data_IF_873067663950
#
_entry.id   IF_873067663950
#
_cell.length_a   1.000
_cell.length_b   1.000
_cell.length_c   1.000
_cell.angle_alpha   90.00
_cell.angle_beta   90.00
_cell.angle_gamma   90.00
#
_symmetry.space_group_name_H-M   'P 1'
#
loop_
_entity.id
_entity.type
_entity.pdbx_description
1 polymer ?
#
# COMPACT_ATOMS: atom_id res chain seq x y z
N UNK A 1 80.34 0.37 8.62
CA UNK A 1 80.17 1.88 8.59
C UNK A 1 79.67 2.61 7.54
N UNK A 2 78.06 2.24 7.54
CA UNK A 2 77.19 3.38 7.87
C UNK A 2 76.76 3.77 6.42
N UNK A 3 76.07 3.22 5.69
CA UNK A 3 74.76 4.17 5.78
C UNK A 3 74.54 4.86 5.00
N UNK A 4 74.09 5.47 3.74
CA UNK A 4 73.53 6.12 2.70
C UNK A 4 72.63 7.05 3.49
N UNK A 5 72.57 8.54 3.45
CA UNK A 5 71.50 9.52 4.07
C UNK A 5 71.24 9.59 3.18
N UNK A 6 69.79 9.16 2.66
CA UNK A 6 68.29 9.59 2.30
C UNK A 6 67.77 10.65 3.02
N UNK A 7 67.89 11.90 1.75
CA UNK A 7 66.97 12.96 2.23
C UNK A 7 65.96 12.98 2.32
N UNK A 8 65.12 13.89 3.38
CA UNK A 8 63.57 13.35 3.09
C UNK A 8 63.01 14.33 2.05
N UNK A 9 62.07 13.62 1.02
CA UNK A 9 61.72 14.02 0.15
C UNK A 9 60.19 15.24 0.87
N UNK A 10 60.12 15.90 0.74
CA UNK A 10 59.33 16.73 0.90
C UNK A 10 57.97 16.30 0.18
N UNK A 11 56.86 16.35 1.71
CA UNK A 11 55.41 16.17 1.34
C UNK A 11 54.63 16.77 0.97
N UNK A 12 54.49 16.41 -0.20
CA UNK A 12 53.70 17.32 -1.43
C UNK A 12 52.16 17.57 -0.74
N UNK A 13 51.91 18.79 -0.76
CA UNK A 13 50.79 19.49 0.35
C UNK A 13 49.73 18.18 0.47
N UNK A 14 49.47 17.95 1.66
CA UNK A 14 47.86 17.66 2.08
C UNK A 14 46.84 18.36 1.87
N UNK A 15 46.08 17.65 0.63
CA UNK A 15 44.85 18.19 -0.21
C UNK A 15 44.11 18.25 1.44
N UNK A 16 43.90 19.79 1.26
CA UNK A 16 42.56 20.10 2.71
C UNK A 16 41.77 19.01 2.53
N UNK A 17 41.35 18.60 3.26
CA UNK A 17 40.26 17.44 3.74
C UNK A 17 39.14 17.89 3.11
N UNK A 18 38.65 17.82 1.60
CA UNK A 18 37.68 18.06 0.91
C UNK A 18 36.23 17.87 1.93
N UNK A 19 35.66 18.85 2.28
CA UNK A 19 34.35 18.47 3.18
C UNK A 19 33.75 17.26 2.33
N UNK A 20 32.95 16.66 3.30
CA UNK A 20 32.42 15.32 1.60
C UNK A 20 31.08 15.85 1.52
N UNK A 21 31.30 16.27 -0.30
CA UNK A 21 30.51 16.85 -0.98
C UNK A 21 29.20 16.53 -1.28
N UNK A 22 28.95 15.42 -0.91
CA UNK A 22 27.37 15.30 -0.45
C UNK A 22 26.82 15.76 -0.22
N UNK A 23 27.63 16.11 1.14
CA UNK A 23 27.22 16.78 2.55
C UNK A 23 27.05 18.59 2.07
N UNK A 24 27.69 19.12 1.44
CA UNK A 24 27.53 20.40 0.51
C UNK A 24 26.46 20.72 -0.01
N UNK A 25 26.14 19.68 -1.00
CA UNK A 25 24.87 19.35 -1.80
C UNK A 25 23.96 19.10 -1.27
N UNK A 26 23.57 18.26 0.02
CA UNK A 26 22.64 18.19 1.11
C UNK A 26 22.20 19.35 1.49
N UNK A 27 23.23 20.56 1.87
CA UNK A 27 22.87 21.56 2.41
C UNK A 27 22.14 22.51 1.65
N UNK A 28 22.76 22.55 0.23
CA UNK A 28 22.35 23.24 -0.61
C UNK A 28 20.16 22.88 -1.03
N UNK A 29 20.35 21.81 -0.81
CA UNK A 29 19.00 21.03 -1.55
C UNK A 29 17.64 20.79 -0.45
N UNK A 30 18.19 21.59 0.77
CA UNK A 30 17.86 20.64 1.89
C UNK A 30 16.51 20.63 1.78
N UNK A 31 15.69 22.03 1.31
CA UNK A 31 14.44 22.03 1.36
C UNK A 31 13.35 21.18 0.11
N UNK A 32 14.46 20.49 -0.65
CA UNK A 32 13.94 19.78 -1.51
C UNK A 32 13.98 18.43 -1.07
N UNK A 33 15.19 17.68 -0.32
CA UNK A 33 15.50 16.50 0.22
C UNK A 33 14.56 16.23 1.85
N UNK A 34 13.98 17.61 2.41
CA UNK A 34 13.12 17.29 3.72
C UNK A 34 11.87 17.19 3.12
N UNK A 35 10.98 17.48 2.09
CA UNK A 35 9.97 17.49 1.46
C UNK A 35 9.94 16.19 0.55
N UNK A 36 10.68 15.73 0.25
CA UNK A 36 10.90 14.83 -0.64
C UNK A 36 10.51 13.16 -0.19
N UNK A 37 9.41 12.60 -0.67
CA UNK A 37 8.97 11.18 0.32
C UNK A 37 9.40 10.24 -0.58
N UNK A 38 10.31 9.90 -1.36
CA UNK A 38 11.09 9.00 -1.93
C UNK A 38 12.47 9.74 -2.88
N UNK A 39 13.24 8.79 -3.19
CA UNK A 39 14.59 9.04 -3.54
C UNK A 39 14.57 9.83 -5.11
N UNK A 40 13.19 9.41 -5.58
CA UNK A 40 12.87 10.00 -7.43
C UNK A 40 12.11 11.14 -7.03
N UNK A 41 11.45 11.96 -6.20
CA UNK A 41 11.45 13.01 -5.98
C UNK A 41 12.93 13.97 -6.07
N UNK A 42 13.81 13.57 -5.29
CA UNK A 42 14.78 14.24 -4.74
C UNK A 42 15.59 13.89 -6.29
N UNK A 43 15.62 12.81 -7.10
CA UNK A 43 16.35 13.00 -8.71
C UNK A 43 15.82 13.83 -9.31
N UNK A 44 14.18 13.85 -9.73
CA UNK A 44 13.62 14.84 -10.38
C UNK A 44 13.72 16.39 -10.17
N UNK A 45 13.77 16.48 -8.57
CA UNK A 45 14.37 18.24 -8.13
C UNK A 45 15.42 18.40 -8.25
N UNK A 46 16.48 17.23 -8.75
CA UNK A 46 18.11 17.38 -8.67
C UNK A 46 18.07 17.97 -10.31
N UNK A 47 17.42 17.45 -11.32
CA UNK A 47 17.27 17.14 -12.79
C UNK A 47 16.67 18.49 -13.11
N UNK A 48 15.42 19.19 -12.62
CA UNK A 48 15.04 20.27 -12.90
C UNK A 48 15.63 21.53 -12.48
N UNK A 49 16.57 21.55 -11.48
CA UNK A 49 17.44 22.30 -11.47
C UNK A 49 19.40 21.90 -11.62
N UNK A 50 19.09 21.56 -13.12
CA UNK A 50 20.45 20.99 -13.88
C UNK A 50 21.26 20.14 -13.92
N UNK A 51 21.03 19.29 -12.54
CA UNK A 51 21.61 18.02 -12.48
C UNK A 51 21.75 16.95 -13.73
N UNK A 52 22.55 17.03 -14.04
CA UNK A 52 22.79 15.10 -14.70
C UNK A 52 23.75 14.20 -14.13
N UNK A 53 23.85 13.16 -15.00
CA UNK A 53 24.93 11.63 -14.43
C UNK A 53 25.89 12.54 -14.80
N UNK A 54 26.49 13.40 -15.55
CA UNK A 54 28.01 13.50 -15.63
C UNK A 54 28.36 14.67 -14.61
N UNK A 55 27.23 14.75 -13.68
CA UNK A 55 27.34 16.12 -12.75
C UNK A 55 27.46 15.17 -11.29
N UNK A 56 26.52 14.11 -11.26
CA UNK A 56 26.41 12.94 -10.43
C UNK A 56 27.81 11.97 -10.39
N UNK A 57 28.49 12.03 -11.18
CA UNK A 57 29.61 11.36 -11.48
C UNK A 57 30.95 12.55 -10.66
N UNK A 58 30.68 13.48 -10.28
CA UNK A 58 31.62 14.61 -9.76
C UNK A 58 31.67 14.57 -8.32
N UNK A 59 30.27 13.74 -7.71
CA UNK A 59 29.73 13.41 -6.39
C UNK A 59 30.10 11.69 -6.25
N UNK A 60 30.75 11.33 -6.84
CA UNK A 60 31.32 9.61 -6.97
C UNK A 60 29.99 8.89 -6.92
N UNK A 61 28.95 9.49 -7.75
CA UNK A 61 27.44 8.65 -7.79
C UNK A 61 27.82 8.07 -9.56
N UNK A 62 27.25 7.20 -9.59
CA UNK A 62 26.87 6.60 -10.92
C UNK A 62 25.85 7.57 -12.10
N UNK A 63 25.39 7.92 -11.55
CA UNK A 63 23.95 8.32 -11.92
C UNK A 63 22.95 8.97 -10.63
N UNK A 64 22.29 10.64 -11.29
CA UNK A 64 21.30 11.01 -10.59
C UNK A 64 20.56 10.30 -9.60
N UNK A 65 19.86 9.36 -10.03
CA UNK A 65 19.39 8.53 -9.28
C UNK A 65 20.39 8.11 -7.89
N UNK A 66 21.81 7.23 -8.18
CA UNK A 66 22.23 6.64 -7.13
C UNK A 66 22.89 8.18 -5.85
N UNK A 67 23.16 9.28 -6.82
CA UNK A 67 23.18 10.17 -5.73
C UNK A 67 21.58 10.85 -4.66
N UNK A 68 20.92 11.11 -5.96
CA UNK A 68 19.72 10.78 -4.68
C UNK A 68 19.39 9.66 -3.72
N UNK A 69 19.55 8.73 -3.94
CA UNK A 69 19.07 7.29 -2.79
C UNK A 69 20.51 8.00 -1.86
N UNK A 70 21.96 8.28 -1.60
CA UNK A 70 22.13 9.29 -1.09
C UNK A 70 22.47 10.57 0.25
N UNK A 71 21.19 10.85 -0.86
CA UNK A 71 21.19 12.37 0.00
C UNK A 71 19.60 11.84 0.34
N UNK A 72 18.75 10.84 0.24
CA UNK A 72 17.70 10.33 0.54
C UNK A 72 18.21 9.17 2.09
N UNK A 73 19.13 8.48 1.56
CA UNK A 73 19.53 8.00 3.05
C UNK A 73 20.24 9.13 4.15
N UNK A 74 20.70 10.09 3.90
CA UNK A 74 21.58 11.46 4.55
C UNK A 74 20.61 12.08 5.47
N UNK A 75 19.44 12.23 4.90
CA UNK A 75 18.87 12.99 5.36
C UNK A 75 17.62 12.54 6.28
N UNK A 76 17.63 13.32 7.90
CA UNK A 76 17.72 12.62 8.98
C UNK A 76 16.12 12.34 9.10
N UNK A 77 15.32 12.17 8.32
CA UNK A 77 13.94 11.72 8.75
C UNK A 77 13.50 11.30 10.30
N UNK A 78 12.75 11.98 10.94
CA UNK A 78 11.75 11.14 12.08
C UNK A 78 11.12 9.36 12.35
N UNK A 79 12.30 8.84 12.61
CA UNK A 79 11.81 7.37 12.61
C UNK A 79 11.91 6.89 11.00
N UNK A 80 13.22 6.52 10.63
CA UNK A 80 12.91 5.47 9.33
C UNK A 80 13.51 4.39 10.08
N UNK A 81 12.90 3.20 9.75
CA UNK A 81 13.26 1.93 10.13
C UNK A 81 14.28 1.96 9.34
N UNK A 82 15.60 1.30 9.66
CA UNK A 82 16.57 0.78 9.49
C UNK A 82 16.04 -0.23 7.88
N UNK A 83 16.88 0.77 6.90
CA UNK A 83 17.05 -0.45 5.86
C UNK A 83 16.87 -1.45 5.46
N UNK A 84 16.48 -2.54 5.01
CA UNK A 84 15.80 -4.01 4.42
C UNK A 84 17.55 -4.88 4.50
N UNK A 85 18.23 -4.77 5.89
CA UNK A 85 18.81 -5.91 6.18
C UNK A 85 17.99 -7.26 5.63
N UNK A 86 19.05 -8.42 4.90
CA UNK A 86 17.82 -9.15 4.84
C UNK A 86 17.79 -10.39 6.15
N UNK A 87 17.25 -9.62 7.10
CA UNK A 87 16.19 -10.09 8.00
C UNK A 87 14.99 -10.47 8.21
N UNK A 88 14.80 -12.48 8.03
CA UNK A 88 13.69 -12.90 7.78
C UNK A 88 12.75 -12.44 8.50
N UNK A 89 11.22 -12.26 7.65
CA UNK A 89 10.46 -11.33 8.20
C UNK A 89 10.03 -11.89 9.52
N UNK A 90 10.41 -10.80 10.61
CA UNK A 90 9.58 -11.51 11.87
C UNK A 90 8.40 -12.10 11.86
N UNK A 91 7.99 -13.13 11.85
CA UNK A 91 6.79 -13.39 11.94
C UNK A 91 5.81 -12.92 13.14
N UNK A 92 6.35 -12.65 14.06
CA UNK A 92 5.90 -12.21 15.09
C UNK A 92 4.98 -10.88 14.97
N UNK A 93 5.27 -9.59 13.58
CA UNK A 93 5.12 -8.51 14.02
C UNK A 93 3.74 -9.00 13.07
N UNK A 94 3.75 -10.04 11.51
CA UNK A 94 2.56 -10.14 11.01
C UNK A 94 1.65 -10.94 11.75
N UNK A 95 2.23 -11.88 12.53
CA UNK A 95 1.07 -12.35 13.13
C UNK A 95 0.82 -11.57 14.00
N UNK A 96 1.08 -10.63 15.36
CA UNK A 96 0.55 -9.69 15.70
C UNK A 96 -0.30 -8.85 14.98
N UNK A 97 -0.10 -8.52 13.43
CA UNK A 97 -0.89 -7.46 12.67
C UNK A 97 -2.68 -8.15 12.80
N UNK A 98 -2.01 -9.45 11.98
CA UNK A 98 -3.11 -10.60 11.94
C UNK A 98 -4.12 -10.82 12.86
N UNK A 99 -3.64 -11.19 14.10
CA UNK A 99 -4.26 -11.29 15.23
C UNK A 99 -5.15 -10.14 15.79
N UNK A 100 -4.27 -8.88 15.72
CA UNK A 100 -4.97 -8.17 16.11
C UNK A 100 -6.19 -7.78 14.95
N UNK A 101 -6.42 -8.10 13.58
CA UNK A 101 -7.22 -8.16 12.23
C UNK A 101 -8.38 -8.74 12.82
N UNK A 102 -7.69 -10.07 13.24
CA UNK A 102 -8.80 -11.30 13.50
C UNK A 102 -9.50 -11.12 14.50
N UNK A 103 -9.25 -10.70 15.88
CA UNK A 103 -10.16 -10.05 16.80
C UNK A 103 -11.47 -9.73 16.74
N UNK A 104 -11.82 -8.80 15.78
CA UNK A 104 -12.44 -7.81 15.94
C UNK A 104 -13.78 -8.83 15.20
N UNK A 105 -13.18 -9.42 13.95
CA UNK A 105 -13.80 -10.50 13.81
C UNK A 105 -14.70 -11.69 14.28
N UNK A 106 -13.61 -12.30 15.36
CA UNK A 106 -13.83 -13.06 16.36
C UNK A 106 -15.26 -12.74 16.99
N UNK A 107 -15.11 -11.15 18.08
CA UNK A 107 -15.98 -10.79 18.82
C UNK A 107 -16.79 -10.28 18.30
N UNK A 108 -17.43 -10.14 16.83
CA UNK A 108 -19.08 -9.87 16.24
C UNK A 108 -19.15 -11.56 15.72
N UNK A 109 -18.56 -12.15 15.75
CA UNK A 109 -18.73 -13.43 15.70
C UNK A 109 -19.22 -14.08 16.78
N UNK A 110 -18.52 -13.75 18.54
CA UNK A 110 -19.20 -14.44 19.39
C UNK A 110 -20.39 -13.39 19.65
N UNK A 111 -20.45 -12.26 19.70
CA UNK A 111 -21.93 -11.81 19.83
C UNK A 111 -23.00 -11.43 18.92
N UNK A 112 -22.81 -12.30 17.84
CA UNK A 112 -23.70 -12.55 16.73
C UNK A 112 -24.18 -14.17 17.01
N UNK A 113 -23.65 -14.91 17.89
CA UNK A 113 -23.60 -16.81 18.01
C UNK A 113 -24.03 -16.17 20.08
N UNK A 114 -24.10 -15.04 20.65
CA UNK A 114 -24.29 -14.51 21.61
C UNK A 114 -26.04 -13.92 21.72
N UNK A 115 -26.83 -13.70 20.79
CA UNK A 115 -27.69 -12.90 20.04
C UNK A 115 -27.24 -11.77 20.91
N UNK A 116 -26.61 -11.00 20.81
CA UNK A 116 -26.35 -9.53 21.27
C UNK A 116 -27.60 -8.76 20.24
N UNK A 117 -27.65 -7.92 21.03
CA UNK A 117 -29.27 -6.88 20.08
C UNK A 117 -27.99 -6.12 19.03
N UNK A 118 -26.56 -5.51 19.49
CA UNK A 118 -25.59 -4.46 19.03
C UNK A 118 -24.69 -5.55 17.70
N UNK A 119 -24.77 -7.12 17.96
CA UNK A 119 -23.69 -7.56 17.09
C UNK A 119 -23.69 -7.34 15.56
N UNK A 120 -24.90 -6.82 15.26
CA UNK A 120 -24.95 -6.58 13.43
C UNK A 120 -24.58 -5.39 13.52
N UNK A 121 -24.55 -3.75 14.54
CA UNK A 121 -23.92 -2.50 14.68
C UNK A 121 -22.04 -2.97 14.25
N UNK A 122 -22.17 -3.54 15.53
CA UNK A 122 -20.82 -3.94 15.71
C UNK A 122 -19.97 -4.19 14.63
N UNK A 123 -20.66 -5.42 14.09
CA UNK A 123 -19.81 -6.31 12.27
C UNK A 123 -19.91 -5.01 11.56
N UNK A 124 -20.70 -3.95 11.23
CA UNK A 124 -20.84 -3.00 10.61
C UNK A 124 -19.48 -2.37 10.53
N UNK A 125 -19.12 -1.62 12.07
CA UNK A 125 -17.97 -1.14 12.39
C UNK A 125 -16.98 -1.27 12.17
N UNK A 126 -16.77 -3.18 12.14
CA UNK A 126 -15.30 -3.61 12.49
C UNK A 126 -15.00 -3.91 10.88
N UNK A 127 -16.34 -4.16 9.75
CA UNK A 127 -15.82 -4.42 8.44
C UNK A 127 -15.60 -2.52 7.51
N UNK A 128 -16.32 -2.18 8.17
CA UNK A 128 -16.02 -0.40 7.69
C UNK A 128 -14.36 0.00 8.33
N UNK A 129 -14.21 -0.38 9.41
CA UNK A 129 -12.92 0.05 10.28
C UNK A 129 -11.48 -0.62 9.82
N UNK A 130 -12.03 -2.35 9.03
CA UNK A 130 -10.90 -3.00 8.32
C UNK A 130 -10.60 -2.46 7.08
N UNK A 131 -11.52 -1.01 6.83
CA UNK A 131 -10.99 -0.42 5.31
C UNK A 131 -9.77 0.89 5.18
N UNK A 132 -9.65 0.22 6.55
CA UNK A 132 -8.40 2.15 6.79
C UNK A 132 -7.46 1.17 7.49
N UNK A 133 -7.69 0.02 8.25
CA UNK A 133 -6.76 -0.41 9.08
C UNK A 133 -5.58 -1.22 8.44
N UNK A 134 -4.44 -1.06 8.70
CA UNK A 134 -3.35 -0.50 9.12
C UNK A 134 -3.08 0.55 8.07
N UNK A 135 -3.67 1.19 7.60
CA UNK A 135 -3.06 2.34 6.89
C UNK A 135 -2.52 3.27 6.98
N UNK A 136 -1.29 3.43 8.20
CA UNK A 136 -0.36 3.95 7.61
C UNK A 136 1.13 4.27 8.93
N UNK A 137 2.02 4.17 8.16
CA UNK A 137 2.79 5.32 8.41
C UNK A 137 3.38 6.13 7.13
N UNK A 138 2.89 7.22 6.43
CA UNK A 138 3.46 7.71 5.49
C UNK A 138 2.27 9.17 5.40
N UNK A 139 2.52 10.35 5.79
CA UNK A 139 1.83 11.60 5.14
C UNK A 139 2.34 12.07 4.40
N UNK A 140 1.54 11.86 3.25
CA UNK A 140 2.15 11.97 1.54
C UNK A 140 0.98 12.72 1.29
N UNK A 141 -0.13 12.29 1.46
CA UNK A 141 -1.81 13.13 0.95
C UNK A 141 -2.39 13.67 2.44
N UNK A 142 -2.07 14.94 1.81
CA UNK A 142 -2.99 15.82 2.52
C UNK A 142 -4.42 16.32 1.71
N UNK A 143 -4.66 15.21 0.92
CA UNK A 143 -5.82 15.00 0.03
C UNK A 143 -6.74 14.63 1.05
N UNK A 144 -7.73 15.07 1.77
CA UNK A 144 -9.07 14.31 2.81
C UNK A 144 -8.96 12.89 2.86
N UNK A 145 -9.09 12.31 3.95
CA UNK A 145 -9.48 11.47 4.04
C UNK A 145 -10.76 11.43 3.31
N UNK A 146 -10.88 9.59 2.69
CA UNK A 146 -11.95 9.05 1.88
C UNK A 146 -13.02 9.15 2.61
N UNK A 147 -13.38 10.00 3.32
CA UNK A 147 -15.35 10.26 4.29
C UNK A 147 -15.94 9.78 3.25
N UNK A 148 -16.30 10.51 2.35
CA UNK A 148 -17.56 10.19 1.45
C UNK A 148 -17.63 9.04 1.05
N UNK A 149 -16.13 8.31 0.83
CA UNK A 149 -16.02 6.44 -0.03
C UNK A 149 -17.03 5.92 1.64
N UNK A 150 -16.15 5.95 2.41
CA UNK A 150 -15.93 5.32 3.69
C UNK A 150 -17.46 5.20 4.43
N UNK A 151 -18.03 6.35 4.35
CA UNK A 151 -19.42 6.63 4.45
C UNK A 151 -20.04 5.86 3.25
N UNK A 152 -20.32 5.66 2.37
CA UNK A 152 -21.01 4.93 1.45
C UNK A 152 -20.77 3.50 1.86
N UNK A 153 -19.32 3.19 2.08
CA UNK A 153 -19.21 1.69 2.62
C UNK A 153 -20.06 1.33 3.74
N UNK A 154 -19.98 2.37 4.41
CA UNK A 154 -20.95 2.19 6.09
C UNK A 154 -22.29 2.07 5.24
N UNK A 155 -22.73 3.00 4.80
CA UNK A 155 -24.57 3.25 4.41
C UNK A 155 -24.38 1.73 3.43
N UNK A 156 -23.66 1.32 2.70
CA UNK A 156 -23.86 -0.54 2.12
C UNK A 156 -24.08 -1.48 3.28
N UNK A 157 -22.70 -1.67 3.84
CA UNK A 157 -22.94 -2.70 4.58
C UNK A 157 -23.72 -1.99 5.55
N UNK A 158 -23.93 -1.32 6.30
CA UNK A 158 -25.39 -1.44 7.46
C UNK A 158 -26.67 -1.15 7.06
N UNK A 159 -27.32 -1.19 5.30
CA UNK A 159 -27.89 -1.09 4.79
C UNK A 159 -28.32 -2.93 4.44
N UNK A 160 -27.30 -3.56 4.17
CA UNK A 160 -27.44 -5.19 3.78
C UNK A 160 -27.57 -5.42 4.84
N UNK A 161 -27.02 -5.52 5.97
CA UNK A 161 -26.97 -6.07 7.44
C UNK A 161 -28.37 -5.69 7.94
N UNK A 162 -28.94 -4.54 8.05
CA UNK A 162 -30.33 -4.06 8.19
C UNK A 162 -31.35 -4.78 7.37
N UNK A 163 -31.01 -5.03 6.32
CA UNK A 163 -32.19 -5.76 5.16
C UNK A 163 -32.04 -7.45 5.44
N UNK A 164 -30.80 -8.19 5.55
CA UNK A 164 -30.48 -9.77 5.20
C UNK A 164 -30.13 -10.48 6.76
N UNK A 165 -30.11 -9.19 7.52
CA UNK A 165 -29.47 -10.01 9.43
C UNK A 165 -28.39 -9.54 9.17
N UNK A 166 -28.04 -10.00 10.87
CA UNK A 166 -26.77 -9.90 11.76
C UNK A 166 -25.85 -11.32 10.97
N UNK A 167 -26.26 -12.24 10.40
CA UNK A 167 -24.99 -12.90 9.73
C UNK A 167 -23.80 -12.43 8.50
N UNK A 168 -25.22 -11.66 7.35
CA UNK A 168 -24.35 -11.01 6.58
C UNK A 168 -22.95 -10.24 7.33
N UNK A 169 -23.52 -9.29 8.52
CA UNK A 169 -22.07 -8.60 9.05
C UNK A 169 -20.96 -9.31 9.68
N UNK A 170 -21.57 -10.53 10.36
CA UNK A 170 -20.21 -11.49 10.59
C UNK A 170 -19.50 -11.96 9.79
N UNK A 171 -20.39 -12.39 8.84
CA UNK A 171 -19.33 -13.24 7.70
C UNK A 171 -18.57 -11.88 6.84
N UNK A 172 -18.52 -10.78 6.57
CA UNK A 172 -17.99 -9.72 6.10
C UNK A 172 -17.05 -9.88 7.28
N UNK A 173 -17.01 -9.02 8.49
CA UNK A 173 -16.05 -9.17 9.35
C UNK A 173 -15.78 -10.21 9.76
N UNK A 174 -15.93 -11.16 9.45
CA UNK A 174 -14.47 -12.36 9.49
C UNK A 174 -13.83 -12.69 8.06
N UNK A 175 -14.42 -12.47 6.39
CA UNK A 175 -13.44 -11.95 6.08
C UNK A 175 -12.57 -10.65 5.94
N UNK A 176 -12.67 -9.65 6.86
CA UNK A 176 -11.95 -8.52 6.69
C UNK A 176 -10.16 -9.22 7.02
N UNK A 177 -10.41 -10.01 7.94
CA UNK A 177 -8.70 -10.86 7.94
C UNK A 177 -8.28 -11.20 6.83
N UNK A 178 -8.71 -11.97 6.24
CA UNK A 178 -8.15 -12.60 4.98
C UNK A 178 -8.03 -11.58 4.19
N UNK A 179 -8.75 -10.34 3.64
CA UNK A 179 -8.66 -9.15 2.82
C UNK A 179 -7.55 -8.68 2.75
N UNK A 180 -6.98 -8.34 4.48
CA UNK A 180 -5.79 -7.80 4.65
C UNK A 180 -4.56 -8.38 4.09
N UNK A 181 -4.48 -10.25 4.43
CA UNK A 181 -3.46 -11.02 4.21
C UNK A 181 -3.27 -10.81 2.88
N UNK A 182 -4.33 -10.91 2.14
CA UNK A 182 -4.49 -11.17 0.52
C UNK A 182 -4.13 -10.19 -0.20
N UNK A 183 -4.30 -8.67 0.50
CA UNK A 183 -3.93 -7.32 -0.08
C UNK A 183 -2.32 -7.09 0.18
N UNK A 184 -2.13 -7.40 1.17
CA UNK A 184 -0.49 -7.26 1.67
C UNK A 184 0.42 -8.37 0.96
N UNK A 185 0.12 -9.94 0.69
CA UNK A 185 0.54 -10.54 -0.35
C UNK A 185 0.35 -9.96 -2.04
N UNK A 186 -0.45 -9.28 -2.41
CA UNK A 186 -0.62 -8.34 -3.52
C UNK A 186 0.15 -7.98 -3.95
N UNK A 187 0.04 -6.72 -3.06
CA UNK A 187 1.53 -5.70 -2.92
C UNK A 187 2.67 -5.84 -2.93
N UNK A 188 2.93 -6.74 -1.84
CA UNK A 188 4.70 -7.74 -1.97
C UNK A 188 4.91 -8.43 -3.58
N UNK A 189 3.75 -9.27 -3.84
CA UNK A 189 4.33 -9.54 -5.30
C UNK A 189 4.08 -8.80 -6.32
N UNK A 190 3.42 -7.63 -6.52
CA UNK A 190 3.25 -6.34 -7.01
C UNK A 190 4.69 -5.87 -7.41
N UNK A 191 5.33 -5.40 -6.18
CA UNK A 191 6.58 -4.52 -5.81
C UNK A 191 7.66 -5.80 -6.32
N UNK A 192 7.84 -6.98 -6.58
CA UNK A 192 8.68 -8.23 -6.52
C UNK A 192 8.50 -8.00 -8.07
N UNK A 193 7.55 -8.10 -8.95
CA UNK A 193 7.51 -8.00 -10.63
C UNK A 193 8.11 -6.55 -10.45
N UNK A 194 7.62 -5.06 -10.41
CA UNK A 194 8.06 -4.30 -10.45
C UNK A 194 9.78 -4.16 -10.61
N UNK A 195 10.46 -4.49 -9.81
CA UNK A 195 12.01 -4.51 -9.90
C UNK A 195 12.79 -5.38 -10.90
N UNK A 196 11.93 -6.32 -11.37
CA UNK A 196 12.07 -7.15 -12.19
C UNK A 196 12.17 -7.16 -13.86
N UNK A 197 11.14 -5.89 -13.92
CA UNK A 197 10.53 -5.67 -14.90
C UNK A 197 11.28 -4.62 -15.72
N UNK A 198 11.82 -4.37 -17.38
CA UNK A 198 11.85 -3.05 -17.54
C UNK A 198 11.11 -2.90 -18.56
N UNK A 199 10.02 -3.07 -18.92
CA UNK A 199 8.87 -2.29 -19.50
C UNK A 199 7.66 -2.70 -18.58
N UNK A 200 6.44 -1.56 -18.97
CA UNK A 200 5.57 -1.62 -18.74
C UNK A 200 4.42 -2.28 -19.06
N UNK A 201 4.31 -2.64 -20.33
CA UNK A 201 3.55 -3.92 -20.85
C UNK A 201 4.10 -5.13 -20.08
N UNK A 202 5.32 -5.45 -20.09
CA UNK A 202 5.45 -6.93 -19.37
C UNK A 202 4.99 -6.81 -17.93
N UNK A 203 5.11 -5.75 -17.17
CA UNK A 203 4.22 -5.94 -16.04
C UNK A 203 2.45 -5.89 -16.05
N UNK A 204 2.30 -5.31 -16.53
CA UNK A 204 0.78 -5.19 -16.83
C UNK A 204 0.12 -6.64 -16.94
N UNK A 205 1.16 -7.53 -18.12
CA UNK A 205 0.15 -8.69 -18.07
C UNK A 205 0.88 -9.37 -17.34
N UNK A 206 1.35 -9.37 -16.20
CA UNK A 206 2.01 -10.14 -15.41
C UNK A 206 1.19 -9.54 -13.88
N UNK A 207 0.87 -8.91 -14.17
CA UNK A 207 -0.19 -7.99 -12.73
C UNK A 207 -1.79 -8.39 -12.99
N UNK A 208 -2.04 -8.35 -13.85
CA UNK A 208 -3.76 -9.05 -14.20
C UNK A 208 -4.01 -10.32 -13.94
N UNK A 209 -3.08 -11.25 -14.30
CA UNK A 209 -3.30 -12.58 -13.20
C UNK A 209 -3.04 -12.72 -11.94
N UNK A 210 -2.28 -11.82 -11.28
CA UNK A 210 -2.06 -11.40 -10.12
C UNK A 210 -3.28 -11.13 -9.27
N UNK A 211 -3.97 -9.82 -9.86
CA UNK A 211 -4.89 -9.33 -9.22
C UNK A 211 -6.34 -10.76 -9.54
N UNK A 212 -6.63 -11.31 -10.76
CA UNK A 212 -7.82 -12.19 -10.42
C UNK A 212 -7.10 -13.41 -8.89
N UNK A 213 -6.13 -13.81 -9.39
CA UNK A 213 -5.61 -14.82 -8.24
C UNK A 213 -5.84 -14.03 -6.89
N UNK A 214 -5.75 -12.78 -6.76
CA UNK A 214 -6.31 -12.38 -5.52
C UNK A 214 -8.12 -11.94 -5.17
N UNK A 215 -8.35 -11.95 -6.33
CA UNK A 215 -10.03 -11.56 -6.26
C UNK A 215 -10.64 -13.06 -5.64
N UNK A 216 -9.95 -14.20 -6.36
CA UNK A 216 -10.54 -15.07 -6.69
C UNK A 216 -10.10 -15.73 -5.28
N UNK A 217 -8.74 -15.97 -4.12
CA UNK A 217 -8.22 -16.51 -3.16
C UNK A 217 -9.30 -15.67 -1.83
N UNK A 218 -9.35 -14.48 -2.20
CA UNK A 218 -10.39 -13.32 -1.43
C UNK A 218 -12.09 -14.15 -1.50
N UNK A 219 -12.35 -14.06 -2.80
CA UNK A 219 -13.82 -14.97 -2.90
C UNK A 219 -13.55 -16.10 -2.47
N UNK A 220 -12.82 -17.26 -2.54
CA UNK A 220 -12.96 -18.46 -1.67
C UNK A 220 -12.90 -18.18 0.09
N UNK A 221 -12.26 -17.57 0.15
CA UNK A 221 -12.34 -16.81 1.88
C UNK A 221 -13.28 -16.53 2.42
N UNK A 222 -14.24 -15.60 1.39
CA UNK A 222 -15.68 -14.72 1.68
C UNK A 222 -16.64 -15.47 1.91
N UNK A 223 -16.37 -17.07 0.86
CA UNK A 223 -17.37 -17.89 0.68
C UNK A 223 -17.50 -18.68 2.45
N UNK A 224 -16.39 -19.22 2.74
CA UNK A 224 -15.86 -19.63 3.62
C UNK A 224 -16.79 -19.11 5.35
N UNK A 225 -16.17 -17.77 5.01
CA UNK A 225 -16.83 -17.04 6.31
C UNK A 225 -18.29 -16.89 6.05
N UNK A 226 -18.92 -17.08 4.71
CA UNK A 226 -20.06 -16.84 4.18
C UNK A 226 -20.94 -18.40 4.89
N UNK A 227 -20.34 -19.39 4.85
CA UNK A 227 -20.70 -20.96 5.26
C UNK A 227 -20.86 -20.66 7.17
N UNK A 228 -19.62 -20.31 7.63
CA UNK A 228 -19.68 -20.21 8.80
C UNK A 228 -20.46 -19.08 9.31
N UNK A 229 -20.87 -18.02 9.01
CA UNK A 229 -21.80 -17.44 8.92
C UNK A 229 -23.38 -17.75 9.25
N UNK A 230 -23.81 -19.21 8.19
CA UNK A 230 -25.15 -19.06 7.90
C UNK A 230 -25.52 -18.32 7.01
N UNK A 231 -25.16 -17.77 6.10
CA UNK A 231 -24.99 -16.23 4.65
C UNK A 231 -25.38 -17.41 3.83
N UNK A 232 -26.33 -16.64 3.06
CA UNK A 232 -26.14 -17.20 1.38
C UNK A 232 -24.51 -16.18 0.75
N UNK A 233 -24.45 -17.22 0.00
CA UNK A 233 -23.09 -16.80 -0.93
C UNK A 233 -23.54 -15.98 -1.86
N UNK A 234 -24.47 -15.82 -2.57
CA UNK A 234 -24.65 -15.17 -3.66
C UNK A 234 -25.08 -13.86 -3.24
N UNK A 235 -25.01 -13.16 -1.84
CA UNK A 235 -25.05 -11.77 -1.42
C UNK A 235 -23.69 -11.64 -0.18
N UNK A 236 -23.22 -12.66 0.20
CA UNK A 236 -22.09 -12.06 0.67
C UNK A 236 -20.67 -11.88 0.36
N UNK A 237 -20.25 -12.41 -1.15
CA UNK A 237 -19.38 -12.67 -2.18
C UNK A 237 -19.10 -11.67 -2.43
N UNK A 238 -20.15 -10.97 -3.38
CA UNK A 238 -20.01 -10.09 -4.41
C UNK A 238 -20.00 -8.63 -3.41
N UNK A 239 -21.07 -8.64 -2.35
CA UNK A 239 -20.22 -7.36 -1.46
C UNK A 239 -18.89 -7.29 -0.68
N UNK A 240 -18.39 -8.74 -0.05
CA UNK A 240 -17.35 -9.00 0.51
C UNK A 240 -16.31 -8.16 -0.86
N UNK A 241 -16.36 -9.13 -2.01
CA UNK A 241 -15.91 -8.49 -3.21
C UNK A 241 -15.50 -7.06 -3.57
N UNK A 242 -16.43 -6.22 -3.10
CA UNK A 242 -16.98 -5.17 -3.99
C UNK A 242 -16.17 -4.10 -2.31
N UNK A 243 -15.79 -4.75 -1.08
CA UNK A 243 -15.08 -3.79 -0.07
C UNK A 243 -13.80 -4.59 -0.46
N UNK A 244 -12.98 -5.38 -0.80
CA UNK A 244 -11.86 -5.81 -0.90
C UNK A 244 -11.21 -4.47 -1.94
N UNK A 245 -12.05 -4.75 -3.16
CA UNK A 245 -11.55 -3.80 -4.38
C UNK A 245 -11.53 -2.62 -3.90
N UNK A 246 -12.76 -2.30 -3.44
CA UNK A 246 -12.56 -0.81 -2.20
C UNK A 246 -11.03 -0.49 -1.99
N UNK A 247 -10.75 -1.43 -1.07
CA UNK A 247 -9.64 -1.16 -0.38
C UNK A 247 -8.54 -1.08 -0.99
N UNK A 248 -8.49 -1.92 -2.16
CA UNK A 248 -6.90 -2.32 -2.88
C UNK A 248 -6.90 -0.77 -3.48
N UNK A 249 -8.34 -0.51 -4.05
CA UNK A 249 -8.35 0.83 -5.07
C UNK A 249 -7.68 1.96 -4.27
N UNK A 250 -7.90 2.12 -2.87
CA UNK A 250 -7.89 3.21 -1.60
C UNK A 250 -6.37 3.09 -1.35
N UNK A 251 -5.71 2.30 -1.12
CA UNK A 251 -4.69 1.71 -0.71
C UNK A 251 -3.32 1.94 -2.08
N UNK A 252 -4.10 2.11 -2.97
CA UNK A 252 -3.10 2.46 -4.13
C UNK A 252 -3.15 3.91 -5.12
N UNK A 253 -3.95 4.61 -4.06
CA UNK A 253 -4.12 5.95 -4.91
C UNK A 253 -5.15 6.12 -5.88
N UNK A 254 -6.00 5.09 -6.48
CA UNK A 254 -6.86 5.16 -7.64
C UNK A 254 -7.81 5.94 -7.33
N UNK A 255 -8.16 6.68 -8.40
CA UNK A 255 -9.48 7.59 -8.44
C UNK A 255 -10.63 7.44 -7.66
N UNK A 256 -11.70 8.29 -6.66
CA UNK A 256 -12.48 8.30 -6.19
C UNK A 256 -13.56 7.93 -6.27
N UNK A 257 -14.08 8.30 -7.73
CA UNK A 257 -15.31 8.54 -8.46
C UNK A 257 -15.44 7.73 -9.03
N UNK A 258 -15.55 6.13 -9.44
CA UNK A 258 -15.78 4.66 -9.63
C UNK A 258 -16.32 3.80 -8.36
N UNK A 259 -15.10 4.25 -7.54
CA UNK A 259 -15.10 3.57 -6.16
C UNK A 259 -16.48 4.06 -5.81
N UNK A 260 -16.79 5.16 -5.27
CA UNK A 260 -17.95 5.76 -5.23
C UNK A 260 -19.26 5.77 -5.87
N UNK A 261 -19.01 5.50 -7.38
CA UNK A 261 -20.55 5.00 -8.04
C UNK A 261 -20.74 3.60 -7.63
N UNK A 262 -19.73 2.54 -7.39
CA UNK A 262 -19.61 1.06 -7.38
C UNK A 262 -20.73 1.29 -6.02
N UNK A 263 -20.13 1.99 -5.39
CA UNK A 263 -20.80 1.77 -3.52
C UNK A 263 -22.09 2.13 -3.40
N UNK A 264 -22.40 3.60 -4.15
CA UNK A 264 -23.96 4.24 -4.34
C UNK A 264 -24.36 2.68 -5.22
N UNK A 265 -24.53 2.03 -6.01
CA UNK A 265 -24.89 1.29 -7.03
C UNK A 265 -25.56 -0.26 -5.84
N UNK A 266 -24.74 0.24 -4.99
CA UNK A 266 -24.95 -1.13 -3.67
C UNK A 266 -25.72 -0.76 -2.80
N UNK A 267 -25.91 0.21 -3.02
CA UNK A 267 -27.09 0.72 -2.07
C UNK A 267 -28.86 0.69 -3.05
N UNK A 268 -28.75 0.15 -4.02
CA UNK A 268 -29.88 0.21 -4.84
C UNK A 268 -30.53 -1.10 -4.20
N UNK A 269 -31.82 -1.04 -4.20
CA UNK A 269 -32.50 -2.63 -3.38
C UNK A 269 -32.90 -3.67 -4.49
N UNK A 270 -31.79 -3.50 -5.17
CA UNK A 270 -32.38 -4.61 -6.49
C UNK A 270 -30.97 -6.18 -6.23
N UNK A 271 -31.14 -6.90 -6.54
CA UNK A 271 -30.25 -8.11 -6.38
C UNK A 271 -29.30 -8.27 -7.27
N UNK A 272 -29.22 -7.76 -8.45
CA UNK A 272 -28.15 -7.50 -9.04
C UNK A 272 -27.52 -6.14 -9.37
N UNK A 273 -27.63 -5.40 -8.26
CA UNK A 273 -26.90 -4.01 -7.93
C UNK A 273 -25.56 -4.53 -7.47
N UNK A 274 -25.52 -5.42 -6.39
CA UNK A 274 -24.11 -5.74 -5.70
C UNK A 274 -23.40 -6.38 -7.04
N UNK A 275 -23.40 -7.68 -7.15
CA UNK A 275 -22.61 -8.44 -8.27
C UNK A 275 -22.29 -7.42 -9.47
N UNK A 276 -23.12 -6.75 -10.47
CA UNK A 276 -23.04 -5.48 -10.90
C UNK A 276 -21.77 -4.33 -10.66
N UNK A 277 -22.11 -4.14 -9.50
CA UNK A 277 -20.96 -2.82 -9.09
C UNK A 277 -19.58 -3.39 -8.74
N UNK A 278 -19.74 -4.67 -8.22
CA UNK A 278 -18.57 -5.78 -7.53
C UNK A 278 -17.73 -5.87 -9.35
N UNK A 279 -18.43 -6.37 -10.35
CA UNK A 279 -17.76 -6.76 -11.36
C UNK A 279 -17.48 -5.25 -12.50
N UNK A 280 -18.50 -4.27 -12.29
CA UNK A 280 -17.87 -2.94 -12.67
C UNK A 280 -16.53 -2.25 -12.07
N UNK A 281 -16.42 -2.67 -11.03
CA UNK A 281 -15.19 -2.23 -10.06
C UNK A 281 -14.12 -2.96 -10.40
N UNK A 282 -14.11 -4.06 -10.85
CA UNK A 282 -12.99 -4.92 -10.68
C UNK A 282 -12.06 -4.86 -12.33
N UNK A 283 -13.10 -3.87 -13.46
CA UNK A 283 -13.07 -3.78 -14.50
C UNK A 283 -11.95 -2.21 -14.28
N UNK A 284 -12.96 -1.72 -13.43
CA UNK A 284 -11.58 -0.38 -13.32
C UNK A 284 -10.64 -0.59 -12.21
N UNK A 285 -10.60 -1.76 -11.87
CA UNK A 285 -9.47 -1.96 -11.00
C UNK A 285 -8.46 -2.86 -11.76
N UNK A 286 -8.83 -3.56 -12.59
CA UNK A 286 -7.60 -3.70 -13.71
C UNK A 286 -7.17 -2.82 -14.42
N UNK A 287 -7.52 -1.56 -14.90
CA UNK A 287 -7.51 -0.63 -15.72
C UNK A 287 -6.24 0.54 -15.01
N UNK A 288 -7.20 0.72 -13.84
CA UNK A 288 -6.57 1.73 -12.77
C UNK A 288 -5.28 1.31 -12.33
N UNK A 289 -5.26 -0.35 -11.80
CA UNK A 289 -3.73 -0.63 -11.51
C UNK A 289 -2.72 -1.06 -12.49
N UNK A 290 -3.24 -1.31 -13.84
CA UNK A 290 -2.34 -1.45 -14.97
C UNK A 290 -1.96 0.09 -15.54
N UNK A 291 -2.66 1.05 -15.46
CA UNK A 291 -2.58 2.62 -15.68
C UNK A 291 -1.15 3.43 -14.40
N UNK A 292 -1.41 3.22 -13.25
CA UNK A 292 -1.21 3.84 -12.03
C UNK A 292 0.58 3.11 -11.79
N UNK A 293 0.81 1.96 -12.86
CA UNK A 293 2.14 1.83 -12.66
C UNK A 293 3.12 1.95 -14.19
N UNK A 294 1.54 2.57 -15.32
CA UNK A 294 2.31 3.50 -16.21
C UNK A 294 3.26 4.59 -16.02
N UNK A 295 2.49 5.27 -15.16
CA UNK A 295 2.90 6.78 -14.99
C UNK A 295 3.90 6.52 -13.62
N UNK A 296 4.36 5.21 -13.28
CA UNK A 296 5.56 5.14 -12.23
C UNK A 296 6.32 4.48 -13.16
N UNK A 297 6.53 4.80 -14.54
CA UNK A 297 8.01 4.87 -15.15
C UNK A 297 8.57 6.03 -15.10
N UNK A 298 9.40 6.16 -14.95
CA UNK A 298 10.56 8.35 -15.25
C UNK A 298 10.28 8.09 -16.47
#
# INVERSE_FOLDING_TARGET
MTLDEAAPVASAPRRRAAGDPVKALLHRHRALCERAVDPLEIAAGLEAQGMTDRTAARFRHRDVFSLAEELYARTPRGDEPAAPSAARPSDTRALRGFGCALLPGALALGAGAAGMPFAGAAAVLVTVAALVWPGRPGRGAAGRFPYAVLLLAAAAVGWAVYRHGTPLGVALALAAAPGHLVGAVFAARARSRLAGSRALEDFADRARPLLFAAVLAFGAAAAGAAALAGTPLGLAVPLAALLFLTRLLLGHGAPRGPVAAALALALVPTPLAVPAAASGLLVHAVLALSRASAHARP
#
